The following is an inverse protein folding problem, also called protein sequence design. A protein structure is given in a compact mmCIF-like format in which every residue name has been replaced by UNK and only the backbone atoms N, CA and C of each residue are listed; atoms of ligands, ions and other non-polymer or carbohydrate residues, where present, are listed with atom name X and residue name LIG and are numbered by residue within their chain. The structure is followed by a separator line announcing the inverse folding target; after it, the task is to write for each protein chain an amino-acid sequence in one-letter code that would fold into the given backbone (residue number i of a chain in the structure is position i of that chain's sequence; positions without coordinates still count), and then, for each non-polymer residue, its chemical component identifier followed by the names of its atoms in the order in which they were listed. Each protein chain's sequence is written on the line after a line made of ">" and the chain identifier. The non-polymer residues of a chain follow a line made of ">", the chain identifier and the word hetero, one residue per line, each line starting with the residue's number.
data_IF_791498192470
#
_entry.id   IF_791498192470
#
_cell.length_a   1.000
_cell.length_b   1.000
_cell.length_c   1.000
_cell.angle_alpha   90.00
_cell.angle_beta   90.00
_cell.angle_gamma   90.00
#
_symmetry.space_group_name_H-M   'P 1'
#
loop_
_entity.id
_entity.type
_entity.pdbx_description
1 polymer ?
#
# COMPACT_ATOMS: atom_id res chain seq x y z
N UNK A 1 20.93 14.26 -3.71
CA UNK A 1 19.02 14.95 -3.82
C UNK A 1 19.27 16.12 -3.21
N UNK A 2 19.55 16.32 -1.56
CA UNK A 2 19.26 17.74 -1.13
C UNK A 2 20.47 18.52 -1.64
N UNK A 3 21.37 18.90 -1.67
CA UNK A 3 22.00 19.99 -2.15
C UNK A 3 22.03 20.43 -3.66
N UNK A 4 21.61 19.71 -4.10
CA UNK A 4 21.37 19.46 -5.54
C UNK A 4 19.48 20.19 -5.83
N UNK A 5 18.88 19.78 -5.47
CA UNK A 5 17.25 19.42 -5.30
C UNK A 5 17.20 18.80 -6.37
N UNK A 6 17.45 17.74 -7.22
CA UNK A 6 17.55 16.40 -8.24
C UNK A 6 16.50 15.81 -7.64
N UNK A 7 15.85 14.93 -8.07
CA UNK A 7 14.81 13.91 -7.49
C UNK A 7 15.68 13.23 -7.16
N UNK A 8 15.24 12.27 -5.93
CA UNK A 8 15.80 11.20 -5.28
C UNK A 8 16.10 9.79 -5.91
N UNK A 9 16.73 8.77 -6.04
CA UNK A 9 16.52 7.68 -7.09
C UNK A 9 15.10 7.15 -6.08
N UNK A 10 14.90 7.22 -5.32
CA UNK A 10 13.72 6.39 -4.49
C UNK A 10 12.99 7.31 -4.30
N UNK A 11 11.88 8.41 -4.95
CA UNK A 11 11.08 9.05 -4.67
C UNK A 11 9.90 8.41 -4.11
N UNK A 12 8.88 9.39 -3.09
CA UNK A 12 7.52 9.15 -2.80
C UNK A 12 6.65 8.21 -3.74
N UNK A 13 6.21 8.40 -4.66
CA UNK A 13 5.63 7.49 -5.54
C UNK A 13 6.51 6.25 -6.13
N UNK A 14 7.67 6.20 -6.18
CA UNK A 14 8.21 5.46 -6.87
C UNK A 14 8.45 3.92 -5.59
N UNK A 15 8.56 4.64 -4.02
CA UNK A 15 8.91 3.85 -3.21
C UNK A 15 7.60 3.41 -2.71
N UNK A 16 6.49 4.37 -2.85
CA UNK A 16 5.38 3.54 -2.56
C UNK A 16 4.81 2.28 -3.13
N UNK A 17 4.87 2.73 -4.64
CA UNK A 17 4.45 1.29 -5.45
C UNK A 17 5.55 0.34 -4.98
N UNK A 18 6.56 0.12 -4.92
CA UNK A 18 7.76 -0.89 -3.80
C UNK A 18 7.32 -1.04 -2.93
N UNK A 19 6.38 -0.50 -1.70
CA UNK A 19 6.26 -1.09 -0.85
C UNK A 19 4.97 -1.58 -1.23
N UNK A 20 4.10 -1.14 -1.76
CA UNK A 20 2.38 -1.86 -2.25
C UNK A 20 2.58 -3.41 -2.60
N UNK A 21 3.79 -3.87 -3.54
CA UNK A 21 3.86 -4.77 -3.61
C UNK A 21 4.74 -6.15 -2.78
N UNK A 22 5.68 -5.21 -2.01
CA UNK A 22 6.07 -6.07 -0.67
C UNK A 22 4.56 -6.04 0.34
N UNK A 23 3.66 -5.45 0.88
CA UNK A 23 2.37 -5.94 1.57
C UNK A 23 2.20 -6.89 0.72
N UNK A 24 1.23 -6.75 -0.11
CA UNK A 24 0.65 -7.88 -1.51
C UNK A 24 1.08 -8.92 -1.01
N UNK A 25 2.64 -9.03 -1.51
CA UNK A 25 3.12 -10.50 -1.48
C UNK A 25 2.67 -11.35 0.18
N UNK A 26 3.46 -10.20 1.11
CA UNK A 26 3.03 -10.91 2.53
C UNK A 26 1.39 -11.20 2.76
N UNK A 27 0.24 -10.56 2.26
CA UNK A 27 -1.18 -10.82 2.54
C UNK A 27 -1.12 -11.90 1.91
N UNK A 28 -0.46 -12.17 0.16
CA UNK A 28 -1.39 -13.26 -0.39
C UNK A 28 0.06 -14.86 0.66
N UNK A 29 1.04 -14.63 0.77
CA UNK A 29 1.77 -15.47 1.48
C UNK A 29 0.62 -16.09 2.91
N UNK A 30 0.31 -14.77 3.57
CA UNK A 30 -0.51 -15.26 4.88
C UNK A 30 -1.55 -15.96 4.80
N UNK A 31 -2.54 -15.86 3.28
CA UNK A 31 -3.99 -16.60 3.09
C UNK A 31 -3.73 -17.27 2.27
N UNK A 32 -2.60 -17.76 1.88
CA UNK A 32 -1.87 -18.94 0.92
C UNK A 32 -3.11 -18.72 -0.47
N UNK A 33 -3.09 -17.09 -0.82
CA UNK A 33 -3.43 -17.13 -2.48
C UNK A 33 -3.25 -16.47 -3.25
N UNK A 34 -3.48 -16.48 -4.32
CA UNK A 34 -3.05 -15.55 -5.44
C UNK A 34 -4.54 -14.22 -5.47
N UNK A 35 -3.95 -13.10 -4.93
CA UNK A 35 -4.12 -11.90 -5.09
C UNK A 35 -4.18 -10.85 -6.47
N UNK A 36 -5.35 -10.32 -6.85
CA UNK A 36 -5.57 -9.24 -8.01
C UNK A 36 -5.70 -7.72 -7.30
N UNK A 37 -5.20 -6.98 -7.97
CA UNK A 37 -4.87 -5.86 -7.00
C UNK A 37 -4.62 -4.85 -8.32
N UNK A 38 -5.92 -3.51 -8.02
CA UNK A 38 -6.01 -2.61 -9.13
C UNK A 38 -4.82 -1.56 -8.63
N UNK A 39 -3.83 -0.93 -9.23
CA UNK A 39 -3.42 0.29 -9.47
C UNK A 39 -3.74 1.42 -9.15
N UNK A 40 -5.25 1.75 -9.78
CA UNK A 40 -5.34 2.91 -9.81
C UNK A 40 -6.67 3.20 -8.56
N UNK A 41 -6.72 2.06 -8.11
CA UNK A 41 -7.96 2.38 -7.03
C UNK A 41 -6.92 1.76 -5.76
N UNK A 42 -5.36 1.12 -5.81
CA UNK A 42 -5.04 0.50 -4.82
C UNK A 42 -5.36 -0.65 -3.89
N UNK A 43 -6.77 -1.15 -4.79
CA UNK A 43 -7.36 -2.33 -4.02
C UNK A 43 -7.41 -3.37 -4.67
N UNK A 44 -7.19 -4.66 -3.28
CA UNK A 44 -7.39 -6.21 -3.32
C UNK A 44 -8.91 -6.23 -4.41
N UNK A 45 -9.05 -6.58 -5.46
CA UNK A 45 -10.46 -7.37 -6.17
C UNK A 45 -10.81 -8.35 -5.99
N UNK A 46 -10.37 -9.24 -5.68
CA UNK A 46 -10.50 -10.75 -5.61
C UNK A 46 -10.87 -11.77 -4.24
N UNK A 47 -10.42 -10.89 -3.71
CA UNK A 47 -10.61 -11.37 -1.93
C UNK A 47 -10.89 -10.31 -0.90
N UNK A 48 -11.84 -10.44 -0.35
CA UNK A 48 -12.22 -9.68 0.94
C UNK A 48 -11.48 -9.51 1.69
N UNK A 49 -10.84 -10.55 2.16
CA UNK A 49 -9.93 -10.69 3.80
C UNK A 49 -8.12 -10.16 3.19
N UNK A 50 -7.70 -10.31 2.15
CA UNK A 50 -6.86 -9.83 1.78
C UNK A 50 -7.40 -7.82 1.48
N UNK A 51 -8.25 -7.78 1.14
CA UNK A 51 -8.56 -6.21 0.90
C UNK A 51 -8.79 -5.96 1.94
N UNK A 52 -9.31 -6.10 3.56
CA UNK A 52 -9.29 -5.76 4.97
C UNK A 52 -7.81 -5.88 5.61
N UNK A 53 -7.13 -6.45 5.22
CA UNK A 53 -5.90 -6.19 5.27
C UNK A 53 -4.59 -5.14 4.74
N UNK A 54 -5.13 -4.77 3.81
CA UNK A 54 -4.75 -3.36 3.18
C UNK A 54 -4.42 -2.30 4.43
N UNK A 55 -5.80 -2.05 5.31
CA UNK A 55 -5.78 -1.28 6.36
C UNK A 55 -5.78 -1.84 7.44
N UNK A 56 -5.66 -0.96 8.69
CA UNK A 56 -5.68 -1.08 10.44
C UNK A 56 -7.32 0.01 10.84
N UNK A 57 -7.64 -0.93 12.14
CA UNK A 57 -8.62 0.24 12.48
C UNK A 57 -7.48 1.47 13.11
N UNK A 58 -7.90 2.52 12.76
CA UNK A 58 -7.20 3.94 13.27
C UNK A 58 -7.80 3.66 14.94
N UNK A 59 -6.26 3.83 15.74
CA UNK A 59 -6.59 4.65 16.56
C UNK A 59 -7.68 5.40 17.36
N UNK A 60 -8.82 5.20 18.38
CA UNK A 60 -9.33 6.24 18.62
C UNK A 60 -8.86 7.48 19.23
N UNK A 61 -9.48 8.78 18.47
CA UNK A 61 -8.87 9.75 18.85
C UNK A 61 -7.78 10.50 17.77
N UNK A 62 -6.79 9.14 16.99
CA UNK A 62 -5.65 9.89 16.63
C UNK A 62 -6.09 9.28 14.56
N UNK A 63 -7.41 9.31 14.37
CA UNK A 63 -8.09 9.25 13.33
C UNK A 63 -7.29 10.29 12.63
N UNK A 64 -7.68 10.18 11.39
CA UNK A 64 -6.88 10.86 10.33
C UNK A 64 -8.04 11.10 8.91
N UNK A 65 -8.03 12.14 8.25
CA UNK A 65 -9.13 12.33 7.42
C UNK A 65 -8.12 12.93 6.11
N UNK A 66 -7.94 11.79 5.46
CA UNK A 66 -7.39 11.81 4.24
C UNK A 66 -8.45 11.28 2.95
N UNK A 67 -8.10 12.04 1.93
CA UNK A 67 -8.88 11.46 0.78
C UNK A 67 -7.77 11.06 0.17
N UNK A 68 -7.83 10.03 -0.18
CA UNK A 68 -6.43 9.34 -0.95
C UNK A 68 -7.42 9.31 -2.61
#
# INVERSE_FOLDING_TARGET
>A
CIKTRKKPVSDVWSHHKAMCTCHLANIAIRLNKTLEWDAQTEMVTNDEQGRMMQAREQRKGYEIEVSV
#
